data_IF_674298319979
#
_entry.id   IF_674298319979
#
_cell.length_a   1.000
_cell.length_b   1.000
_cell.length_c   1.000
_cell.angle_alpha   90.00
_cell.angle_beta   90.00
_cell.angle_gamma   90.00
#
_symmetry.space_group_name_H-M   'P 1'
#
loop_
_entity.id
_entity.type
_entity.pdbx_description
1 polymer ?
#
# COMPACT_ATOMS: atom_id res chain seq x y z
N UNK A 1 -16.07 8.06 10.22
CA UNK A 1 -15.68 8.62 8.57
C UNK A 1 -15.89 7.29 7.75
N UNK A 2 -17.07 7.17 7.12
CA UNK A 2 -17.42 6.09 5.80
C UNK A 2 -16.77 6.28 4.80
N UNK A 3 -16.15 5.57 4.03
CA UNK A 3 -15.88 5.23 2.80
C UNK A 3 -15.91 4.28 1.88
N UNK A 4 -15.62 4.10 0.70
CA UNK A 4 -15.53 3.39 0.24
C UNK A 4 -13.86 3.02 -0.71
N UNK A 5 -13.72 1.68 -1.20
CA UNK A 5 -12.62 1.48 -1.94
C UNK A 5 -13.28 1.27 -3.76
N UNK A 6 -12.36 2.14 -4.51
CA UNK A 6 -12.74 1.52 -5.80
C UNK A 6 -11.05 1.90 -6.61
N UNK A 7 -11.16 1.54 -7.87
CA UNK A 7 -9.97 1.51 -9.03
C UNK A 7 -9.95 2.67 -9.66
N UNK A 8 -9.03 3.37 -9.38
CA UNK A 8 -8.43 4.55 -10.16
C UNK A 8 -9.29 5.16 -11.02
N UNK A 9 -9.68 6.01 -11.51
CA UNK A 9 -9.95 6.46 -12.61
C UNK A 9 -9.04 7.94 -13.21
N UNK A 10 -9.09 8.32 -14.50
CA UNK A 10 -8.09 8.90 -15.07
C UNK A 10 -7.81 10.47 -14.62
N UNK A 11 -9.69 11.02 -13.96
CA UNK A 11 -10.15 11.96 -13.55
C UNK A 11 -9.42 12.42 -12.22
N UNK A 12 -8.96 11.30 -11.52
CA UNK A 12 -8.47 11.46 -10.30
C UNK A 12 -6.57 11.71 -10.27
N UNK A 13 -6.02 11.17 -10.83
CA UNK A 13 -4.60 11.83 -11.03
C UNK A 13 -4.76 13.30 -10.43
N UNK A 14 -4.77 14.07 -11.22
CA UNK A 14 -4.45 15.96 -10.73
C UNK A 14 -4.56 15.34 -8.44
N UNK A 15 -5.66 14.80 -8.13
CA UNK A 15 -6.22 14.68 -7.00
C UNK A 15 -4.95 13.64 -6.39
N UNK A 16 -4.46 12.82 -6.84
CA UNK A 16 -3.75 11.36 -6.27
C UNK A 16 -1.88 12.40 -6.20
N UNK A 17 -1.82 12.93 -7.12
CA UNK A 17 -0.41 13.51 -6.92
C UNK A 17 -0.59 14.50 -6.01
N UNK A 18 -1.45 15.59 -5.72
CA UNK A 18 -1.50 16.30 -5.03
C UNK A 18 -1.43 16.27 -3.33
N UNK A 19 -2.06 14.78 -3.36
CA UNK A 19 -2.39 13.99 -1.82
C UNK A 19 -0.86 13.29 -1.72
N UNK A 20 0.15 13.05 -2.64
CA UNK A 20 1.26 12.38 -2.63
C UNK A 20 2.35 13.57 -1.95
N UNK A 21 2.09 14.31 -2.43
CA UNK A 21 3.11 15.81 -2.46
C UNK A 21 2.79 16.46 -1.21
N UNK A 22 1.75 16.22 -0.23
CA UNK A 22 1.07 17.11 0.75
C UNK A 22 1.90 16.01 2.13
N UNK A 23 1.93 14.34 1.66
CA UNK A 23 2.31 13.33 2.08
C UNK A 23 3.49 12.98 2.47
N UNK A 24 4.27 13.99 1.76
CA UNK A 24 5.74 13.66 1.77
C UNK A 24 6.69 14.76 1.07
N UNK A 25 7.66 14.95 1.99
CA UNK A 25 8.82 15.74 1.55
C UNK A 25 9.20 15.94 0.36
N UNK A 26 9.51 17.26 -0.72
CA UNK A 26 11.00 17.10 -1.66
C UNK A 26 11.45 16.15 -1.48
N UNK A 27 11.92 15.24 -2.10
CA UNK A 27 13.13 13.85 -2.97
C UNK A 27 12.66 13.01 -1.93
N UNK A 28 10.95 12.93 -1.99
CA UNK A 28 10.83 11.38 -1.13
C UNK A 28 9.25 11.66 -2.48
N UNK A 29 8.43 12.53 -2.49
CA UNK A 29 7.47 12.48 -3.10
C UNK A 29 7.93 12.43 -4.63
N UNK A 30 6.81 11.59 -5.68
CA UNK A 30 6.78 11.88 -7.06
C UNK A 30 6.79 12.35 -7.63
N UNK A 31 7.36 13.13 -8.82
CA UNK A 31 6.72 14.11 -9.38
C UNK A 31 5.82 13.38 -10.57
N UNK A 32 5.48 14.06 -11.47
CA UNK A 32 4.29 13.88 -11.79
C UNK A 32 3.72 12.81 -12.98
N UNK A 33 5.10 13.02 -13.56
CA UNK A 33 5.61 12.13 -14.68
C UNK A 33 6.13 10.84 -13.92
N UNK A 34 6.79 10.70 -12.94
CA UNK A 34 7.04 9.51 -12.72
C UNK A 34 5.94 8.82 -11.42
N UNK A 35 4.63 9.43 -10.98
CA UNK A 35 3.75 8.81 -9.97
C UNK A 35 2.72 8.38 -11.84
N UNK A 36 2.85 9.10 -12.30
CA UNK A 36 2.14 8.31 -13.79
C UNK A 36 2.15 7.50 -14.74
N UNK A 37 4.45 7.26 -14.35
CA UNK A 37 4.47 6.59 -15.05
C UNK A 37 4.18 5.04 -14.06
N UNK A 38 4.27 4.99 -12.77
CA UNK A 38 4.16 3.88 -11.56
C UNK A 38 2.36 3.51 -12.28
N UNK A 39 1.77 4.29 -12.04
CA UNK A 39 0.10 3.96 -12.08
C UNK A 39 0.09 3.28 -13.37
N UNK A 40 0.70 3.46 -14.55
CA UNK A 40 0.63 2.81 -16.07
C UNK A 40 1.44 1.78 -16.03
N UNK A 41 2.26 1.40 -15.21
CA UNK A 41 2.90 0.35 -15.32
C UNK A 41 2.61 -1.04 -15.92
N UNK A 42 3.11 -1.89 -16.47
CA UNK A 42 2.40 -2.79 -16.65
C UNK A 42 2.40 -4.28 -15.65
N UNK A 43 1.10 -4.20 -14.80
CA UNK A 43 1.34 -5.02 -13.78
C UNK A 43 0.60 -4.16 -12.70
N UNK A 44 0.79 -3.23 -12.56
CA UNK A 44 0.38 -2.38 -11.43
C UNK A 44 -1.39 -1.82 -11.68
N UNK A 45 -1.44 -1.80 -10.69
CA UNK A 45 -2.96 -1.05 -10.56
C UNK A 45 -3.21 -0.17 -9.05
N UNK A 46 -4.06 0.43 -9.19
CA UNK A 46 -4.37 1.97 -8.24
C UNK A 46 -5.67 1.49 -7.76
N UNK A 47 -5.44 1.60 -6.17
CA UNK A 47 -7.04 1.74 -5.35
C UNK A 47 -7.19 3.34 -4.66
N UNK A 48 -8.22 3.56 -4.88
CA UNK A 48 -8.98 4.74 -3.73
C UNK A 48 -9.72 4.72 -3.13
N UNK A 49 -9.40 5.19 -1.78
CA UNK A 49 -10.52 5.70 -1.06
C UNK A 49 -11.25 6.82 -0.46
N UNK A 50 -12.42 6.63 -0.98
CA UNK A 50 -13.39 7.80 -1.34
C UNK A 50 -14.10 7.68 -0.54
N UNK A 51 -14.64 9.03 -0.09
CA UNK A 51 -15.44 9.67 0.69
C UNK A 51 -16.97 9.28 0.77
N UNK A 52 -17.44 8.52 1.50
CA UNK A 52 -19.03 8.11 1.22
C UNK A 52 -20.34 9.20 1.65
N UNK A 53 -19.08 10.37 2.16
CA UNK A 53 -20.26 11.35 2.96
C UNK A 53 -20.26 12.67 1.61
N UNK A 54 -21.10 12.42 0.64
CA UNK A 54 -21.50 13.92 -0.20
C UNK A 54 -21.45 15.01 0.78
N UNK A 55 -21.14 16.24 1.12
CA UNK A 55 -20.89 16.85 1.76
C UNK A 55 -22.38 17.21 1.76
N UNK A 56 -23.05 17.80 3.29
CA UNK A 56 -24.50 18.00 3.05
C UNK A 56 -24.07 19.82 2.92
N UNK A 57 -24.84 19.78 1.65
CA UNK A 57 -25.05 21.14 0.92
C UNK A 57 -26.12 21.71 1.65
N UNK A 58 -25.87 22.49 2.56
CA UNK A 58 -27.42 23.51 3.13
C UNK A 58 -27.61 24.12 2.01
N UNK A 59 -29.06 23.81 2.15
CA UNK A 59 -30.11 24.37 1.18
C UNK A 59 -29.99 25.61 0.70
N UNK A 60 -30.10 25.21 -0.96
CA UNK A 60 -29.77 25.89 -1.90
C UNK A 60 -29.05 25.89 -3.03
N UNK A 61 -27.94 24.73 -3.48
CA UNK A 61 -27.15 24.96 -4.43
C UNK A 61 -26.95 23.04 -5.07
N UNK A 62 -27.85 22.71 -6.41
CA UNK A 62 -28.18 21.67 -6.84
C UNK A 62 -26.56 20.90 -7.35
N UNK A 63 -26.05 21.46 -6.54
CA UNK A 63 -24.84 20.48 -7.42
C UNK A 63 -24.64 19.45 -5.75
N UNK A 64 -24.14 18.39 -6.09
CA UNK A 64 -23.83 17.61 -4.65
C UNK A 64 -21.97 17.14 -5.47
N UNK A 65 -21.81 17.74 -3.65
CA UNK A 65 -19.86 18.00 -3.84
C UNK A 65 -19.74 16.64 -4.24
N UNK A 66 -18.57 16.83 -5.51
CA UNK A 66 -17.88 15.39 -5.94
C UNK A 66 -17.51 15.05 -4.53
N UNK A 67 -17.56 13.42 -4.38
CA UNK A 67 -16.82 12.85 -3.34
C UNK A 67 -15.08 13.20 -3.06
N UNK A 68 -14.78 13.22 -2.03
CA UNK A 68 -13.56 13.56 -1.70
C UNK A 68 -12.50 12.32 -1.62
N UNK A 69 -11.69 12.19 -2.62
CA UNK A 69 -10.47 11.53 -2.55
C UNK A 69 -9.63 11.57 -0.73
N UNK A 70 -9.82 10.73 0.10
CA UNK A 70 -8.92 10.50 1.26
C UNK A 70 -7.86 9.71 1.39
N UNK A 71 -7.44 8.63 0.05
CA UNK A 71 -6.02 8.29 -0.27
C UNK A 71 -5.88 7.29 -1.06
N UNK A 72 -4.67 6.79 -1.30
CA UNK A 72 -4.50 6.07 -2.46
C UNK A 72 -3.56 5.16 -2.33
N UNK A 73 -3.14 3.53 -2.73
CA UNK A 73 -2.42 2.74 -3.26
C UNK A 73 -1.88 2.53 -4.32
N UNK A 74 -0.82 2.82 -4.80
CA UNK A 74 -0.61 2.06 -5.92
C UNK A 74 0.31 0.71 -5.92
N UNK A 75 0.42 -0.50 -6.68
CA UNK A 75 1.05 -1.35 -6.03
C UNK A 75 1.15 -1.87 -7.14
N UNK A 76 1.89 -2.85 -7.94
CA UNK A 76 2.36 -3.87 -9.16
C UNK A 76 2.80 -5.18 -8.72
N UNK A 77 2.48 -6.33 -9.49
CA UNK A 77 2.64 -7.87 -9.86
C UNK A 77 3.80 -7.89 -10.03
N UNK A 78 4.86 -8.62 -9.89
CA UNK A 78 5.80 -8.61 -10.91
C UNK A 78 5.66 -9.83 -11.63
N UNK A 79 6.45 -10.69 -12.86
CA UNK A 79 5.90 -11.97 -13.29
C UNK A 79 6.68 -13.19 -12.32
N UNK A 80 7.47 -12.62 -11.26
CA UNK A 80 8.00 -13.73 -10.71
C UNK A 80 7.53 -13.66 -9.41
N UNK A 81 6.55 -13.73 -8.61
CA UNK A 81 5.51 -13.68 -7.83
C UNK A 81 5.55 -12.86 -6.70
N UNK A 82 5.98 -12.43 -7.06
CA UNK A 82 6.54 -10.65 -6.05
C UNK A 82 5.76 -9.38 -6.17
N UNK A 83 5.10 -8.88 -5.05
CA UNK A 83 3.91 -7.83 -5.03
C UNK A 83 5.42 -6.74 -5.00
N UNK A 84 5.27 -5.40 -5.45
CA UNK A 84 5.54 -4.23 -5.07
C UNK A 84 4.62 -3.20 -4.10
N UNK A 85 4.25 -2.19 -2.91
CA UNK A 85 3.42 -1.58 -2.82
C UNK A 85 4.56 -0.10 -3.54
N UNK A 86 4.42 0.52 -4.08
CA UNK A 86 4.93 1.49 -4.78
C UNK A 86 5.06 2.61 -4.08
N UNK A 87 3.45 2.76 -3.61
CA UNK A 87 3.18 4.33 -2.17
C UNK A 87 1.88 3.82 -2.20
N UNK A 88 1.50 4.10 -0.95
CA UNK A 88 0.28 4.21 0.10
C UNK A 88 0.01 5.58 0.72
N UNK A 89 -0.59 6.72 0.11
CA UNK A 89 -1.26 7.94 0.43
C UNK A 89 -2.12 7.59 1.51
N UNK A 90 -2.58 8.84 2.43
CA UNK A 90 -3.30 8.97 3.46
C UNK A 90 -3.48 10.33 3.80
N UNK A 91 -4.22 11.47 3.38
CA UNK A 91 -4.77 12.85 3.52
C UNK A 91 -4.74 12.62 4.93
N UNK A 92 -3.86 14.06 6.02
CA UNK A 92 -4.08 13.86 6.88
C UNK A 92 -5.09 14.04 7.71
N UNK A 93 -6.13 14.25 7.28
CA UNK A 93 -7.52 14.63 7.70
C UNK A 93 -8.29 13.22 8.23
N UNK A 94 -7.96 12.32 7.08
CA UNK A 94 -8.27 11.03 7.37
C UNK A 94 -7.53 9.87 7.74
N UNK A 95 -6.20 10.32 8.15
CA UNK A 95 -5.29 9.26 8.86
C UNK A 95 -5.74 8.85 10.24
N UNK A 96 -5.83 7.30 10.97
CA UNK A 96 -6.15 6.60 11.93
C UNK A 96 -7.57 6.58 12.14
N UNK A 97 -8.05 6.79 11.11
CA UNK A 97 -9.91 6.28 10.32
C UNK A 97 -9.53 4.88 9.79
N UNK A 98 -8.32 3.87 10.11
CA UNK A 98 -8.86 2.90 9.20
C UNK A 98 -8.09 3.01 7.69
N UNK A 99 -8.32 4.30 6.88
CA UNK A 99 -8.07 4.20 5.62
C UNK A 99 -6.69 3.35 4.86
N UNK A 100 -5.17 4.02 5.06
CA UNK A 100 -4.39 3.19 4.98
C UNK A 100 -4.33 1.56 5.29
N UNK A 101 -5.00 1.60 6.70
CA UNK A 101 -5.33 -0.09 7.13
C UNK A 101 -6.05 -1.32 5.74
N UNK A 102 -7.34 -0.33 5.47
CA UNK A 102 -8.48 -0.29 4.42
C UNK A 102 -7.41 -0.96 2.81
N UNK A 103 -6.81 0.12 2.42
CA UNK A 103 -5.97 0.22 1.39
C UNK A 103 -5.13 -0.78 0.93
N UNK A 104 -4.17 -1.02 2.03
CA UNK A 104 -3.44 -2.18 2.11
C UNK A 104 -3.84 -3.32 1.67
N UNK A 105 -4.66 -3.72 2.50
CA UNK A 105 -5.06 -5.29 2.98
C UNK A 105 -6.09 -5.46 1.95
N UNK A 106 -6.79 -4.43 0.99
CA UNK A 106 -7.07 -4.55 -0.60
C UNK A 106 -6.12 -4.99 -1.36
N UNK A 107 -5.09 -4.01 -1.35
CA UNK A 107 -3.57 -4.32 -2.59
C UNK A 107 -3.15 -5.30 -1.99
N UNK A 108 -2.91 -6.13 -1.00
CA UNK A 108 -2.30 -7.47 -0.79
C UNK A 108 -3.60 -8.55 -1.07
N UNK A 109 -4.54 -8.84 -0.87
CA UNK A 109 -5.94 -9.64 -1.57
C UNK A 109 -5.70 -9.70 -2.71
N UNK A 110 -5.30 -8.52 -3.78
CA UNK A 110 -5.78 -8.18 -5.05
C UNK A 110 -4.19 -8.87 -5.31
N UNK A 111 -3.28 -8.58 -5.30
CA UNK A 111 -1.64 -9.25 -5.32
C UNK A 111 -1.91 -10.81 -5.17
N UNK A 112 -2.52 -11.23 -3.66
CA UNK A 112 -2.49 -12.66 -3.49
C UNK A 112 -3.66 -12.94 -4.34
N UNK A 113 -4.33 -12.89 -5.03
CA UNK A 113 -5.26 -13.34 -5.65
C UNK A 113 -5.15 -13.59 -7.56
N UNK A 114 -3.45 -12.51 -7.86
CA UNK A 114 -2.86 -12.54 -8.75
C UNK A 114 -1.14 -13.74 -8.71
N UNK A 115 -1.56 -14.34 -7.49
CA UNK A 115 -0.63 -15.28 -7.57
C UNK A 115 0.89 -14.92 -6.32
N UNK A 116 1.07 -13.55 -5.94
CA UNK A 116 1.94 -13.00 -5.41
C UNK A 116 1.69 -13.70 -3.73
N UNK A 117 2.95 -14.30 -3.90
CA UNK A 117 3.22 -14.66 -2.76
C UNK A 117 4.05 -13.96 -1.63
N UNK A 118 4.86 -13.08 -1.95
CA UNK A 118 5.51 -11.99 -1.08
C UNK A 118 5.39 -10.41 -1.11
N UNK A 119 4.82 -9.44 -0.47
CA UNK A 119 5.10 -8.28 -0.85
C UNK A 119 6.16 -7.57 -0.16
N UNK A 120 6.97 -6.51 -0.95
CA UNK A 120 7.60 -5.66 -0.63
C UNK A 120 7.33 -4.17 -0.64
N UNK A 121 7.90 -3.48 -0.06
CA UNK A 121 8.23 -1.84 0.19
C UNK A 121 9.23 -0.79 0.34
N UNK A 122 9.84 0.26 0.36
CA UNK A 122 10.51 0.95 0.20
C UNK A 122 9.99 1.91 1.60
N UNK A 123 10.60 2.11 2.54
CA UNK A 123 10.11 3.07 3.64
C UNK A 123 11.08 4.39 4.01
N UNK A 124 11.12 5.08 4.22
CA UNK A 124 12.66 5.81 4.39
C UNK A 124 12.70 5.76 6.07
N UNK A 125 14.21 5.39 6.32
CA UNK A 125 14.06 4.73 7.79
C UNK A 125 14.14 6.06 8.80
N UNK A 126 13.87 7.41 8.94
CA UNK A 126 13.39 8.26 9.66
C UNK A 126 11.43 8.14 9.93
N UNK A 127 10.70 7.69 9.06
CA UNK A 127 9.33 7.77 9.03
C UNK A 127 9.03 6.78 10.27
N UNK A 128 9.37 6.93 11.34
CA UNK A 128 8.81 6.46 12.34
C UNK A 128 7.03 6.05 12.25
N UNK A 129 6.25 7.34 11.52
CA UNK A 129 4.81 6.62 11.45
C UNK A 129 4.77 5.38 10.33
N UNK A 130 5.21 5.63 9.61
CA UNK A 130 4.99 4.34 8.73
C UNK A 130 5.75 3.13 9.21
N UNK A 131 6.78 3.44 9.28
CA UNK A 131 7.15 1.52 10.13
C UNK A 131 6.44 1.30 10.82
N UNK A 132 5.91 1.94 12.33
CA UNK A 132 5.16 1.90 12.91
C UNK A 132 3.89 0.97 12.48
N UNK A 133 3.44 1.73 11.19
CA UNK A 133 1.96 1.20 10.31
C UNK A 133 2.14 0.06 9.81
N UNK A 134 3.29 0.06 9.25
CA UNK A 134 3.61 -1.90 8.20
C UNK A 134 3.69 -2.67 9.29
N UNK A 135 4.70 -2.00 10.62
CA UNK A 135 5.03 -3.39 11.52
C UNK A 135 3.90 -3.59 12.33
N UNK A 136 2.67 -3.06 12.12
CA UNK A 136 1.05 -3.87 12.80
C UNK A 136 0.59 -4.34 11.69
N UNK A 137 1.03 -4.22 10.42
CA UNK A 137 0.44 -5.25 9.26
C UNK A 137 1.65 -5.91 8.97
N UNK A 138 2.42 -6.70 9.92
CA UNK A 138 3.41 -7.91 9.53
C UNK A 138 3.81 -8.02 8.53
N UNK A 139 4.65 -6.50 8.29
CA UNK A 139 6.05 -6.44 7.52
C UNK A 139 6.99 -6.33 8.41
N UNK A 140 8.37 -6.32 7.67
CA UNK A 140 9.74 -6.56 8.52
C UNK A 140 10.58 -6.13 7.77
N UNK A 141 11.46 -6.16 8.57
CA UNK A 141 12.89 -5.04 7.66
C UNK A 141 13.61 -6.00 6.89
N UNK A 142 14.13 -6.29 5.61
CA UNK A 142 14.96 -7.30 5.59
C UNK A 142 16.24 -6.75 5.07
N UNK A 143 16.26 -5.46 4.99
CA UNK A 143 17.34 -4.96 4.21
C UNK A 143 17.07 -3.38 4.16
N UNK A 144 18.65 -2.48 4.39
CA UNK A 144 18.47 -0.76 4.11
C UNK A 144 19.24 -0.90 3.04
N UNK A 145 18.72 0.44 2.45
CA UNK A 145 19.07 1.15 1.09
C UNK A 145 19.78 2.13 1.24
N UNK A 146 21.22 2.11 1.33
CA UNK A 146 22.06 3.47 1.68
C UNK A 146 21.35 4.74 0.24
N UNK A 147 20.84 6.04 0.68
CA UNK A 147 20.84 7.20 -0.02
C UNK A 147 20.03 6.37 -1.27
N UNK A 148 18.75 6.04 -1.07
CA UNK A 148 17.64 5.99 -1.67
C UNK A 148 17.00 6.89 -2.48
N UNK A 149 16.77 7.54 -1.48
CA UNK A 149 15.65 8.80 -1.67
C UNK A 149 16.96 10.03 -2.23
N UNK A 150 16.12 11.07 -3.26
CA UNK A 150 17.25 11.94 -4.13
C UNK A 150 17.47 12.99 -3.24
N UNK A 151 17.17 13.32 -1.78
CA UNK A 151 17.46 13.90 -0.88
C UNK A 151 18.26 13.34 0.29
N UNK A 152 19.08 11.95 -0.47
CA UNK A 152 20.09 11.11 0.28
C UNK A 152 19.81 10.24 1.22
N UNK A 153 18.87 10.31 1.72
CA UNK A 153 17.86 9.47 2.60
C UNK A 153 17.80 8.04 2.43
N UNK A 154 18.14 7.19 3.64
CA UNK A 154 18.17 5.64 3.64
C UNK A 154 17.05 5.00 3.44
N UNK A 155 16.58 3.99 3.00
CA UNK A 155 15.69 3.22 2.87
C UNK A 155 15.51 1.87 3.81
N UNK A 156 14.50 1.70 4.67
CA UNK A 156 14.49 -0.02 4.75
C UNK A 156 13.64 -0.49 3.75
N UNK A 157 13.82 -1.63 3.41
CA UNK A 157 12.99 -2.87 2.32
C UNK A 157 12.36 -3.50 3.33
N UNK A 158 10.97 -3.42 3.62
CA UNK A 158 10.01 -4.24 4.43
C UNK A 158 9.38 -5.16 3.16
N UNK A 159 8.91 -6.52 4.15
CA UNK A 159 8.76 -7.50 3.33
C UNK A 159 7.62 -8.37 4.10
N UNK A 160 6.40 -9.05 3.50
CA UNK A 160 5.42 -10.12 4.18
C UNK A 160 5.55 -10.79 3.12
N UNK A 161 5.06 -12.07 3.45
CA UNK A 161 4.73 -13.08 3.10
C UNK A 161 3.10 -13.04 3.17
N UNK A 162 2.90 -13.42 1.92
CA UNK A 162 1.04 -13.04 1.95
C UNK A 162 0.61 -14.50 1.91
N UNK A 163 1.00 -15.58 1.12
CA UNK A 163 0.59 -16.88 1.27
C UNK A 163 0.92 -17.49 3.06
N UNK A 164 0.48 -18.36 3.27
CA UNK A 164 0.58 -19.08 4.59
C UNK A 164 1.81 -19.91 4.19
N UNK A 165 2.88 -19.90 4.63
CA UNK A 165 4.24 -20.58 5.11
C UNK A 165 4.12 -21.81 5.06
N UNK A 166 3.77 -22.70 3.80
CA UNK A 166 3.54 -24.43 3.99
C UNK A 166 4.90 -24.73 4.80
N UNK A 167 4.91 -24.84 6.22
CA UNK A 167 5.83 -25.10 6.76
C UNK A 167 5.68 -26.77 6.63
N UNK A 168 6.18 -27.65 5.72
CA UNK A 168 6.42 -29.02 6.10
C UNK A 168 6.41 -29.42 7.30
N UNK A 169 5.68 -30.01 7.99
CA UNK A 169 6.00 -30.89 9.29
C UNK A 169 6.18 -31.50 8.81
N UNK A 170 7.77 -31.86 9.83
CA UNK A 170 8.32 -32.88 9.41
C UNK A 170 7.81 -34.28 9.79
N UNK A 171 7.62 -34.66 9.06
CA UNK A 171 7.13 -36.21 8.70
C UNK A 171 7.80 -37.41 9.75
N UNK A 172 6.53 -37.23 10.85
CA UNK A 172 6.72 -38.03 12.19
C UNK A 172 7.50 -39.38 11.62
N UNK A 173 8.71 -39.64 12.61
CA UNK A 173 9.72 -40.53 12.73
C UNK A 173 9.02 -41.75 12.86
N UNK A 174 9.36 -43.25 12.38
CA UNK A 174 8.77 -44.46 12.51
C UNK A 174 9.21 -44.93 13.97
N UNK A 175 7.71 -45.33 14.48
CA UNK A 175 8.28 -45.87 15.90
C UNK A 175 8.65 -47.26 15.39
N UNK A 176 9.90 -47.41 16.52
CA UNK A 176 10.55 -48.57 16.14
C UNK A 176 9.58 -49.54 17.41
N UNK A 177 8.87 -50.18 16.99
CA UNK A 177 7.99 -51.22 18.18
C UNK A 177 8.89 -52.06 17.71
N UNK A 178 9.72 -52.53 19.23
CA UNK A 178 10.72 -54.24 19.65
C UNK A 178 9.06 -55.47 19.63
N UNK A 179 9.70 -56.15 19.03
CA UNK A 179 8.92 -57.32 19.26
C UNK A 179 9.93 -57.97 20.14
N UNK A 180 9.67 -58.62 20.95
CA UNK A 180 10.12 -59.91 21.56
C UNK A 180 9.39 -60.76 21.18
#
# INVERSE_FOLDING_TARGET
MLFTLRDFRREDFETLWRIDQSCFPPGISYGRLELSAYIRRRGAFTLVAESAESGQAERGEIAKPAPSILGFIVAEASRRGMGHIITIDVVPSARRFGVGSKLLAAAEERLQSEGVAQVFLEAAVDNKTALAFYKRHDYFVVKTVPRYYSNGLDAFVLQKDLLPSTREQPAGAPSCSHLE
#
